data_IF_118283433634
#
_entry.id   IF_118283433634
#
_cell.length_a   1.000
_cell.length_b   1.000
_cell.length_c   1.000
_cell.angle_alpha   90.00
_cell.angle_beta   90.00
_cell.angle_gamma   90.00
#
_symmetry.space_group_name_H-M   'P 1'
#
loop_
_entity.id
_entity.type
_entity.pdbx_description
1 polymer ?
#
# COMPACT_ATOMS: atom_id res chain seq x y z
N UNK A 1 -18.74 28.41 -67.54
CA UNK A 1 -18.20 26.98 -67.17
C UNK A 1 -17.10 26.65 -65.51
N UNK A 2 -16.25 27.17 -66.04
CA UNK A 2 -15.04 27.43 -65.09
C UNK A 2 -14.91 27.97 -63.60
N UNK A 3 -16.10 28.93 -63.69
CA UNK A 3 -16.22 29.75 -62.67
C UNK A 3 -16.90 28.96 -61.57
N UNK A 4 -18.12 28.45 -62.22
CA UNK A 4 -19.26 27.33 -61.40
C UNK A 4 -18.47 26.31 -60.77
N UNK A 5 -17.25 25.47 -61.46
CA UNK A 5 -16.73 24.70 -60.84
C UNK A 5 -15.60 24.76 -59.74
N UNK A 6 -14.88 26.51 -60.24
CA UNK A 6 -14.52 27.03 -58.87
C UNK A 6 -15.58 26.76 -57.79
N UNK A 7 -16.17 27.27 -58.02
CA UNK A 7 -17.27 27.82 -56.53
C UNK A 7 -17.55 26.64 -55.87
N UNK A 8 -18.32 25.75 -56.67
CA UNK A 8 -18.36 23.97 -56.36
C UNK A 8 -17.37 23.65 -55.43
N UNK A 9 -16.04 23.42 -55.63
CA UNK A 9 -14.93 23.08 -55.07
C UNK A 9 -14.70 23.83 -53.82
N UNK A 10 -15.06 25.31 -53.67
CA UNK A 10 -14.42 25.78 -52.23
C UNK A 10 -15.51 25.58 -51.62
N UNK A 11 -17.05 25.33 -51.87
CA UNK A 11 -17.72 24.88 -51.03
C UNK A 11 -17.55 23.51 -50.17
N UNK A 12 -17.17 22.64 -51.38
CA UNK A 12 -16.95 21.47 -50.74
C UNK A 12 -15.56 21.37 -50.16
N UNK A 13 -14.45 22.46 -50.24
CA UNK A 13 -13.24 22.55 -49.03
C UNK A 13 -13.71 23.24 -47.74
N UNK A 14 -14.96 24.40 -48.10
CA UNK A 14 -15.35 25.09 -46.76
C UNK A 14 -16.00 23.32 -45.65
N UNK A 15 -17.08 22.41 -46.44
CA UNK A 15 -17.67 21.41 -45.81
C UNK A 15 -16.75 20.07 -45.21
N UNK A 16 -15.60 20.08 -46.20
CA UNK A 16 -14.19 19.35 -45.47
C UNK A 16 -13.69 19.69 -44.29
N UNK A 17 -13.28 21.07 -44.68
CA UNK A 17 -12.74 21.68 -43.55
C UNK A 17 -13.83 21.67 -41.84
N UNK A 18 -14.92 21.72 -42.16
CA UNK A 18 -15.89 21.87 -41.06
C UNK A 18 -16.26 20.34 -40.59
N UNK A 19 -16.18 19.39 -41.43
CA UNK A 19 -16.01 18.17 -41.15
C UNK A 19 -14.87 17.57 -40.35
N UNK A 20 -13.56 18.36 -40.79
CA UNK A 20 -12.41 17.81 -40.31
C UNK A 20 -12.06 18.88 -38.70
N UNK A 21 -12.88 19.81 -38.35
CA UNK A 21 -12.71 20.50 -37.25
C UNK A 21 -13.89 19.75 -35.84
N UNK A 22 -15.30 19.73 -37.11
CA UNK A 22 -15.78 18.49 -35.74
C UNK A 22 -15.34 17.32 -35.32
N UNK A 23 -14.60 16.97 -36.49
CA UNK A 23 -13.98 15.33 -35.85
C UNK A 23 -12.82 15.78 -35.23
N UNK A 24 -11.90 16.98 -35.20
CA UNK A 24 -10.87 17.20 -34.62
C UNK A 24 -11.38 17.83 -32.92
N UNK A 25 -12.63 18.19 -32.76
CA UNK A 25 -13.55 18.95 -31.72
C UNK A 25 -13.88 16.85 -30.80
N UNK A 26 -14.31 16.13 -31.55
CA UNK A 26 -14.55 15.06 -30.68
C UNK A 26 -13.71 14.27 -30.73
N UNK A 27 -12.39 13.76 -30.89
CA UNK A 27 -11.37 13.37 -30.96
C UNK A 27 -11.08 14.10 -29.52
N UNK A 28 -10.89 15.59 -29.64
CA UNK A 28 -10.64 16.30 -28.64
C UNK A 28 -11.81 15.90 -26.88
N UNK A 29 -12.33 15.61 -27.41
CA UNK A 29 -13.34 15.31 -25.54
C UNK A 29 -13.07 13.82 -25.54
N UNK A 30 -12.82 13.01 -26.76
CA UNK A 30 -12.53 11.33 -25.95
C UNK A 30 -10.96 11.70 -25.75
N UNK A 31 -10.03 12.38 -25.89
CA UNK A 31 -8.90 12.08 -25.64
C UNK A 31 -9.26 12.80 -24.01
N UNK A 32 -9.82 14.06 -23.71
CA UNK A 32 -9.74 14.57 -22.52
C UNK A 32 -10.52 13.22 -21.23
N UNK A 33 -11.77 12.41 -22.07
CA UNK A 33 -12.61 11.52 -21.30
C UNK A 33 -11.79 10.57 -21.15
N UNK A 34 -10.75 9.90 -21.78
CA UNK A 34 -9.46 9.23 -22.01
C UNK A 34 -8.60 9.62 -21.04
N UNK A 35 -8.20 10.70 -20.79
CA UNK A 35 -7.19 10.98 -19.97
C UNK A 35 -7.64 11.27 -18.70
N UNK A 36 -9.43 11.60 -18.07
CA UNK A 36 -9.42 11.55 -17.23
C UNK A 36 -9.79 9.96 -16.37
N UNK A 37 -10.15 9.12 -17.37
CA UNK A 37 -10.16 7.79 -17.00
C UNK A 37 -8.52 7.37 -16.71
N UNK A 38 -7.67 7.65 -17.08
CA UNK A 38 -6.58 7.01 -17.41
C UNK A 38 -5.78 7.56 -16.21
N UNK A 39 -6.22 8.96 -15.63
CA UNK A 39 -5.50 9.80 -14.48
C UNK A 39 -6.11 9.12 -13.20
N UNK A 40 -7.36 8.56 -13.54
CA UNK A 40 -7.74 8.31 -12.37
C UNK A 40 -7.27 6.56 -12.08
N UNK A 41 -6.91 5.72 -13.41
CA UNK A 41 -6.16 4.52 -12.70
C UNK A 41 -5.02 4.69 -12.64
N UNK A 42 -4.34 6.00 -12.65
CA UNK A 42 -3.14 6.31 -12.37
C UNK A 42 -2.81 7.09 -10.39
N UNK A 43 -4.44 7.32 -10.62
CA UNK A 43 -4.64 7.57 -8.73
C UNK A 43 -5.21 6.16 -7.92
N UNK A 44 -5.88 5.10 -8.73
CA UNK A 44 -5.79 3.73 -8.24
C UNK A 44 -4.58 3.13 -7.99
N UNK A 45 -3.40 3.57 -9.08
CA UNK A 45 -2.16 3.27 -9.09
C UNK A 45 -1.69 4.04 -7.71
N UNK A 46 -1.55 5.37 -7.41
CA UNK A 46 -1.03 5.95 -6.22
C UNK A 46 -1.73 5.34 -5.22
N UNK A 47 -3.00 5.13 -5.16
CA UNK A 47 -3.86 4.84 -3.85
C UNK A 47 -2.98 3.32 -3.84
N UNK A 48 -2.84 2.72 -4.25
CA UNK A 48 -1.96 0.99 -4.12
C UNK A 48 -0.81 1.42 -3.77
N UNK A 49 -0.06 2.49 -4.01
CA UNK A 49 1.27 2.55 -3.63
C UNK A 49 1.02 3.41 -2.20
N UNK A 50 0.12 3.52 -1.72
CA UNK A 50 -0.22 3.87 -0.04
C UNK A 50 -1.16 2.67 0.42
N UNK A 51 -1.87 1.95 -0.24
CA UNK A 51 -2.35 0.90 0.55
C UNK A 51 -1.02 -0.40 1.14
N UNK A 52 -1.37 -0.36 2.32
CA UNK A 52 -0.46 -1.35 3.27
C UNK A 52 -0.47 -2.19 3.77
N UNK A 53 0.83 -3.21 3.09
CA UNK A 53 0.84 -4.60 3.60
C UNK A 53 2.01 -4.62 4.06
N UNK A 54 2.03 -3.35 5.24
CA UNK A 54 2.90 -3.09 6.11
C UNK A 54 2.79 -3.68 7.62
N UNK A 55 1.12 -4.28 7.66
CA UNK A 55 1.29 -4.63 9.51
C UNK A 55 1.39 -6.53 8.83
N UNK A 56 1.06 -7.35 8.00
CA UNK A 56 2.07 -8.46 7.50
C UNK A 56 3.52 -8.57 7.66
N UNK A 57 4.03 -7.51 7.14
CA UNK A 57 5.18 -7.36 7.17
C UNK A 57 6.28 -7.29 8.69
N UNK A 58 5.34 -6.29 9.39
CA UNK A 58 6.10 -6.20 10.37
C UNK A 58 5.86 -7.13 11.64
N UNK A 59 4.56 -8.02 11.70
CA UNK A 59 4.53 -9.15 12.07
C UNK A 59 5.50 -10.26 11.84
N UNK A 60 5.89 -10.20 10.67
CA UNK A 60 6.56 -11.10 10.37
C UNK A 60 8.41 -10.96 10.65
N UNK A 61 8.49 -9.79 10.42
CA UNK A 61 9.55 -9.20 11.06
C UNK A 61 9.58 -9.07 12.51
N UNK A 62 8.63 -8.63 13.23
CA UNK A 62 9.18 -9.17 14.85
C UNK A 62 8.74 -10.32 15.18
N UNK A 63 8.13 -11.72 14.43
CA UNK A 63 8.43 -13.10 14.75
C UNK A 63 9.88 -13.42 14.39
N UNK A 64 10.09 -12.88 13.45
CA UNK A 64 11.44 -13.78 12.72
C UNK A 64 12.67 -12.92 14.02
N UNK A 65 12.66 -11.87 14.29
CA UNK A 65 13.42 -10.93 15.32
C UNK A 65 13.59 -12.16 16.80
N UNK A 66 12.25 -12.47 17.21
CA UNK A 66 12.06 -13.13 18.62
C UNK A 66 12.75 -13.99 18.02
N UNK A 67 12.56 -14.87 16.96
CA UNK A 67 13.13 -16.26 16.58
C UNK A 67 14.49 -16.28 16.51
N UNK A 68 14.83 -15.24 15.94
CA UNK A 68 16.43 -15.56 15.28
C UNK A 68 17.59 -14.82 16.59
N UNK A 69 16.71 -13.73 17.53
CA UNK A 69 17.62 -13.47 18.63
C UNK A 69 17.32 -13.28 20.09
N UNK A 70 16.17 -14.74 20.12
CA UNK A 70 16.12 -14.99 21.73
C UNK A 70 16.01 -16.51 22.04
N UNK A 71 16.44 -16.28 22.61
CA UNK A 71 16.02 -18.21 23.43
C UNK A 71 14.98 -18.23 24.07
N UNK A 72 14.40 -19.62 24.63
CA UNK A 72 13.00 -19.83 25.33
C UNK A 72 13.05 -19.20 26.53
N UNK A 73 14.29 -19.34 27.03
CA UNK A 73 13.76 -18.18 28.56
C UNK A 73 13.77 -16.94 28.27
N UNK A 74 14.36 -16.33 27.56
CA UNK A 74 14.80 -14.51 27.27
C UNK A 74 13.15 -14.00 26.52
N UNK A 75 12.86 -15.42 25.78
CA UNK A 75 11.15 -14.86 25.28
C UNK A 75 10.35 -15.17 26.52
N UNK A 76 9.89 -16.10 27.40
CA UNK A 76 9.39 -16.12 28.85
C UNK A 76 9.88 -14.73 29.50
N UNK A 77 10.35 -14.38 29.54
CA UNK A 77 11.07 -13.11 30.41
C UNK A 77 10.43 -12.07 29.31
N UNK A 78 10.80 -12.43 28.17
CA UNK A 78 9.86 -10.88 27.45
C UNK A 78 8.11 -11.31 27.62
N UNK A 79 8.00 -12.02 27.55
CA UNK A 79 6.13 -12.40 27.84
C UNK A 79 5.69 -12.02 29.00
N UNK A 80 6.76 -12.18 30.37
CA UNK A 80 6.31 -11.78 31.25
C UNK A 80 6.49 -9.83 31.63
N UNK A 81 7.62 -9.14 31.10
CA UNK A 81 7.64 -7.77 31.10
C UNK A 81 6.61 -7.48 30.26
N UNK A 82 5.80 -8.38 29.15
CA UNK A 82 4.92 -7.48 28.70
C UNK A 82 3.31 -7.76 29.26
N UNK A 83 3.64 -8.50 30.16
CA UNK A 83 2.38 -9.00 30.89
C UNK A 83 1.38 -9.77 30.61
N UNK A 84 2.53 -10.79 29.57
CA UNK A 84 1.67 -11.98 28.80
C UNK A 84 1.97 -13.12 29.33
N UNK A 85 1.05 -13.64 29.04
CA UNK A 85 1.01 -15.30 29.83
C UNK A 85 1.25 -16.41 28.85
N UNK A 86 2.42 -16.97 29.05
CA UNK A 86 3.24 -17.71 27.97
C UNK A 86 2.35 -19.05 27.75
N UNK A 87 1.76 -19.34 28.88
CA UNK A 87 0.94 -20.77 28.71
C UNK A 87 -0.43 -20.52 27.95
N UNK A 88 -0.97 -19.68 27.95
CA UNK A 88 -1.61 -18.77 27.12
C UNK A 88 -1.63 -18.73 25.61
N UNK A 89 -0.51 -18.95 25.06
CA UNK A 89 0.27 -18.79 23.90
C UNK A 89 -0.05 -20.77 22.82
N UNK A 90 -1.17 -20.85 21.85
CA UNK A 90 -1.02 -22.12 21.29
C UNK A 90 0.97 -21.97 20.79
N UNK A 91 0.93 -23.50 20.95
CA UNK A 91 2.24 -23.79 20.17
C UNK A 91 3.22 -24.41 20.98
N UNK A 92 4.05 -25.45 20.34
CA UNK A 92 5.29 -26.16 20.95
C UNK A 92 6.60 -25.73 20.36
N UNK A 93 6.92 -25.04 20.24
CA UNK A 93 7.91 -24.59 19.41
C UNK A 93 7.90 -22.78 20.03
N UNK A 94 9.08 -22.23 20.19
CA UNK A 94 9.70 -20.79 20.42
C UNK A 94 8.97 -20.05 19.29
N UNK A 95 9.08 -20.40 17.65
CA UNK A 95 8.47 -20.06 16.36
C UNK A 95 6.91 -20.03 16.61
N UNK A 96 6.20 -21.37 17.11
CA UNK A 96 4.77 -21.01 17.19
C UNK A 96 4.47 -20.05 18.19
N UNK A 97 5.27 -20.23 19.24
CA UNK A 97 4.54 -19.15 20.43
C UNK A 97 5.14 -17.80 19.82
N UNK A 98 5.86 -17.07 19.67
CA UNK A 98 6.30 -16.26 18.74
C UNK A 98 5.35 -15.64 17.55
N UNK A 99 5.23 -16.44 17.14
CA UNK A 99 3.78 -16.05 15.79
C UNK A 99 2.40 -15.62 16.47
N UNK A 100 2.65 -16.48 17.71
CA UNK A 100 0.70 -16.51 18.38
C UNK A 100 1.13 -15.18 19.30
N UNK A 101 2.18 -14.72 20.21
CA UNK A 101 2.44 -13.55 21.07
C UNK A 101 2.39 -12.69 20.08
N UNK A 102 3.09 -12.42 18.46
CA UNK A 102 3.08 -11.59 17.94
C UNK A 102 1.37 -10.93 17.17
N UNK A 103 0.90 -12.24 16.75
CA UNK A 103 -0.49 -12.00 16.61
C UNK A 103 -1.78 -11.80 17.74
N UNK A 104 -1.19 -12.06 19.16
CA UNK A 104 -2.18 -11.19 20.24
C UNK A 104 -2.01 -9.64 20.42
N UNK A 105 -0.48 -9.56 20.22
CA UNK A 105 -0.53 -8.04 20.58
C UNK A 105 -0.52 -6.80 19.33
N UNK A 106 -0.88 -7.55 18.12
CA UNK A 106 -1.10 -6.86 17.15
C UNK A 106 -2.73 -6.52 17.08
N UNK A 107 -3.67 -7.83 17.61
CA UNK A 107 -4.80 -7.59 18.19
C UNK A 107 -5.38 -7.04 19.37
N UNK A 108 -4.59 -6.72 19.97
CA UNK A 108 -4.41 -5.55 21.63
C UNK A 108 -3.73 -4.07 21.08
N UNK A 109 -3.67 -4.31 19.77
CA UNK A 109 -2.44 -2.64 19.35
C UNK A 109 -1.24 -2.55 19.83
N UNK A 110 -0.60 -3.90 20.66
CA UNK A 110 0.35 -3.27 21.45
C UNK A 110 1.72 -3.86 21.07
N UNK A 111 2.04 -3.60 19.67
CA UNK A 111 2.98 -4.30 18.96
C UNK A 111 3.92 -2.83 19.01
N UNK A 112 3.80 -1.65 19.34
CA UNK A 112 4.62 -0.70 19.37
C UNK A 112 5.37 -0.99 20.90
N UNK A 113 4.79 -1.83 22.01
CA UNK A 113 5.03 -2.00 23.07
C UNK A 113 6.58 -2.75 22.84
N UNK A 114 6.10 -4.36 21.87
CA UNK A 114 7.29 -5.10 21.71
C UNK A 114 8.60 -4.85 21.03
N UNK A 115 8.00 -3.97 19.71
CA UNK A 115 9.10 -3.07 19.19
C UNK A 115 9.99 -2.40 19.89
N UNK A 116 9.48 -1.72 20.94
CA UNK A 116 10.21 -1.30 22.17
C UNK A 116 11.53 -1.84 22.76
N UNK A 117 10.56 -3.16 23.33
CA UNK A 117 11.39 -3.98 24.02
C UNK A 117 12.59 -4.70 23.32
N UNK A 118 12.32 -5.42 21.80
CA UNK A 118 13.62 -5.20 20.93
C UNK A 118 14.49 -4.71 20.80
N UNK A 119 14.47 -3.27 20.39
CA UNK A 119 15.05 -2.44 20.91
C UNK A 119 15.92 -1.94 21.71
N UNK A 120 14.95 -2.04 23.00
CA UNK A 120 15.97 -1.58 24.22
C UNK A 120 17.24 -3.15 24.39
N UNK A 121 16.30 -4.64 24.03
CA UNK A 121 17.29 -5.93 24.53
C UNK A 121 18.28 -6.12 23.17
N UNK A 122 17.76 -5.64 21.89
CA UNK A 122 18.55 -5.73 21.27
C UNK A 122 18.72 -4.72 20.05
N UNK A 123 19.50 -3.20 20.29
CA UNK A 123 19.99 -2.24 19.66
C UNK A 123 20.49 -2.68 18.15
N UNK A 124 21.14 -3.28 17.97
CA UNK A 124 21.80 -3.83 16.65
C UNK A 124 20.57 -4.45 16.26
N UNK A 125 19.77 -5.21 16.24
CA UNK A 125 18.35 -5.22 15.68
C UNK A 125 17.59 -4.11 14.56
N UNK A 126 17.89 -3.67 13.13
CA UNK A 126 17.00 -2.82 12.51
C UNK A 126 15.87 -3.49 12.32
N UNK A 127 14.64 -3.05 13.36
CA UNK A 127 13.35 -3.28 13.15
C UNK A 127 12.11 -1.94 12.59
N UNK A 128 12.22 -1.63 11.35
CA UNK A 128 11.52 -0.52 10.83
C UNK A 128 10.00 -0.43 11.17
N UNK A 129 9.61 -0.06 12.46
CA UNK A 129 8.24 0.87 12.86
C UNK A 129 8.49 2.24 12.99
N UNK A 130 7.06 2.40 12.32
CA UNK A 130 6.68 3.92 11.78
C UNK A 130 5.33 4.08 12.59
N UNK A 131 5.08 4.46 14.10
CA UNK A 131 4.34 4.58 14.61
C UNK A 131 3.23 5.02 14.25
N UNK A 132 2.15 4.86 13.64
CA UNK A 132 1.19 5.20 13.00
C UNK A 132 0.39 6.22 14.14
N UNK A 133 -0.03 7.38 13.58
CA UNK A 133 -0.65 8.55 14.75
C UNK A 133 -2.29 8.65 14.38
N UNK A 134 -2.75 7.22 13.90
CA UNK A 134 -3.98 7.22 13.34
C UNK A 134 -4.56 6.40 15.15
N UNK A 135 -4.70 7.23 15.88
CA UNK A 135 -5.50 7.15 16.65
C UNK A 135 -6.42 8.16 17.69
N UNK A 136 -7.63 8.36 16.61
CA UNK A 136 -8.37 9.52 17.30
C UNK A 136 -9.77 8.77 16.24
#
# INVERSE_FOLDING_TARGET
MIQNDADVLREKILELEQEMMDFRTTMTKILSGLYETVHDLERWQRWNATQEPKALELLKLLRDCIVNHFNQSEFNELCFDLGINVDNLDGETLSDHARELVLLLNRLGRCPELVLYCREKRPNVAIPWKRDRRGR
#
